data_IF_520641202843
#
_entry.id   IF_520641202843
#
_cell.length_a   1.000
_cell.length_b   1.000
_cell.length_c   1.000
_cell.angle_alpha   90.00
_cell.angle_beta   90.00
_cell.angle_gamma   90.00
#
_symmetry.space_group_name_H-M   'P 1'
#
loop_
_entity.id
_entity.type
_entity.pdbx_description
1 polymer ?
#
# COMPACT_ATOMS: atom_id res chain seq x y z
N UNK A 1 -56.43 32.20 22.40
CA UNK A 1 -55.51 31.71 22.01
C UNK A 1 -54.29 31.50 23.11
N UNK A 2 -54.12 31.20 24.05
CA UNK A 2 -53.08 30.52 25.03
C UNK A 2 -53.03 29.06 25.55
N UNK A 3 -52.29 27.91 24.75
CA UNK A 3 -51.51 27.11 25.25
C UNK A 3 -50.64 26.10 24.53
N UNK A 4 -49.38 27.33 24.19
CA UNK A 4 -48.19 26.43 24.16
C UNK A 4 -46.67 26.65 24.70
N UNK A 5 -47.09 26.65 26.24
CA UNK A 5 -45.81 27.29 26.54
C UNK A 5 -45.55 26.04 27.60
N UNK A 6 -45.82 24.58 28.00
CA UNK A 6 -45.88 23.52 28.77
C UNK A 6 -44.69 22.41 28.41
N UNK A 7 -44.12 23.00 27.15
CA UNK A 7 -43.37 21.47 26.58
C UNK A 7 -41.73 22.01 27.03
N UNK A 8 -41.34 23.08 27.91
CA UNK A 8 -40.09 23.24 27.72
C UNK A 8 -39.33 23.25 29.60
N UNK A 9 -40.00 22.54 30.29
CA UNK A 9 -39.61 22.14 31.26
C UNK A 9 -39.62 20.64 31.94
N UNK A 10 -39.50 20.07 31.21
CA UNK A 10 -38.67 18.53 31.65
C UNK A 10 -37.49 18.49 30.99
N UNK A 11 -36.25 19.16 31.57
CA UNK A 11 -34.98 19.19 31.43
C UNK A 11 -34.42 18.38 32.74
N UNK A 12 -34.66 17.41 33.11
CA UNK A 12 -34.18 16.19 34.09
C UNK A 12 -32.50 16.58 33.90
N UNK A 13 -32.03 17.19 34.54
CA UNK A 13 -29.90 16.76 34.32
C UNK A 13 -29.74 15.76 34.75
N UNK A 14 -29.07 15.28 33.49
CA UNK A 14 -28.25 13.84 34.28
C UNK A 14 -27.16 14.50 35.55
N UNK A 15 -26.92 13.37 36.20
CA UNK A 15 -26.33 13.55 37.06
C UNK A 15 -24.48 13.17 37.32
N UNK A 16 -23.80 14.34 37.88
CA UNK A 16 -22.63 13.46 37.95
C UNK A 16 -21.96 12.16 37.78
N UNK A 17 -22.55 11.29 38.70
CA UNK A 17 -22.04 10.20 38.70
C UNK A 17 -22.73 9.10 37.46
N UNK A 18 -23.64 9.34 37.06
CA UNK A 18 -23.71 8.70 35.32
C UNK A 18 -22.72 9.29 34.23
N UNK A 19 -22.59 10.25 34.43
CA UNK A 19 -21.54 10.46 33.31
C UNK A 19 -20.23 9.78 34.41
N UNK A 20 -20.05 10.24 34.51
CA UNK A 20 -18.98 9.45 35.10
C UNK A 20 -19.13 7.68 34.66
N UNK A 21 -20.05 7.43 35.27
CA UNK A 21 -19.83 5.68 35.07
C UNK A 21 -19.48 5.41 33.47
N UNK A 22 -20.19 6.08 32.32
CA UNK A 22 -20.22 5.99 31.03
C UNK A 22 -18.61 6.18 30.74
N UNK A 23 -18.20 7.38 31.35
CA UNK A 23 -16.16 7.67 31.29
C UNK A 23 -15.97 6.37 31.53
N UNK A 24 -16.01 5.36 32.49
CA UNK A 24 -15.26 4.55 32.75
C UNK A 24 -15.47 3.42 32.03
N UNK A 25 -16.58 3.42 31.27
CA UNK A 25 -17.17 2.40 30.43
C UNK A 25 -16.28 2.83 28.93
N UNK A 26 -16.21 3.64 28.79
CA UNK A 26 -15.62 4.57 27.45
C UNK A 26 -14.36 4.32 27.44
N UNK A 27 -13.72 4.74 28.38
CA UNK A 27 -11.95 4.20 28.86
C UNK A 27 -11.58 3.12 28.57
N UNK A 28 -12.34 1.71 29.40
CA UNK A 28 -12.21 0.59 29.06
C UNK A 28 -12.34 -0.08 27.76
N UNK A 29 -13.00 0.55 26.61
CA UNK A 29 -13.31 0.07 25.51
C UNK A 29 -12.61 1.09 24.86
N UNK A 30 -11.87 1.94 24.86
CA UNK A 30 -10.64 2.81 24.59
C UNK A 30 -9.68 2.38 24.38
N UNK A 31 -9.36 1.50 25.76
CA UNK A 31 -8.06 0.88 25.72
C UNK A 31 -7.27 -0.04 25.07
N UNK A 32 -8.40 -0.81 24.94
CA UNK A 32 -8.57 -2.27 23.72
C UNK A 32 -8.50 -1.75 22.38
N UNK A 33 -9.46 -0.68 21.95
CA UNK A 33 -9.58 -0.45 20.96
C UNK A 33 -8.81 0.42 19.81
N UNK A 34 -8.31 1.26 20.65
CA UNK A 34 -6.61 1.91 19.67
C UNK A 34 -5.77 1.17 19.50
N UNK A 35 -5.00 0.05 19.84
CA UNK A 35 -4.42 -0.83 19.85
C UNK A 35 -4.55 -1.46 18.83
N UNK A 36 -5.59 -2.15 18.77
CA UNK A 36 -6.43 -3.00 17.46
C UNK A 36 -6.48 -2.66 16.68
N UNK A 37 -7.05 -1.52 16.30
CA UNK A 37 -7.24 -0.72 15.38
C UNK A 37 -6.15 -0.23 14.25
N UNK A 38 -5.32 0.34 15.01
CA UNK A 38 -4.52 0.77 14.64
C UNK A 38 -3.31 -0.69 13.79
N UNK A 39 -2.96 -1.61 14.42
CA UNK A 39 -2.64 -2.71 13.90
C UNK A 39 -3.23 -3.48 13.00
N UNK A 40 -4.72 -2.98 12.63
CA UNK A 40 -5.39 -2.79 11.66
C UNK A 40 -5.15 -2.05 10.14
N UNK A 41 -5.25 -0.85 10.59
CA UNK A 41 -4.84 0.23 9.91
C UNK A 41 -3.35 -0.28 9.28
N UNK A 42 -2.39 -0.85 10.04
CA UNK A 42 -1.14 -0.80 9.43
C UNK A 42 -0.74 -1.93 8.67
N UNK A 43 -1.33 -3.41 9.04
CA UNK A 43 -1.87 -4.26 7.90
C UNK A 43 -2.44 -4.05 7.05
N UNK A 44 -3.48 -2.98 6.76
CA UNK A 44 -4.33 -2.69 5.88
C UNK A 44 -3.22 -2.00 4.77
N UNK A 45 -2.58 -1.26 5.28
CA UNK A 45 -1.77 0.04 4.66
C UNK A 45 -0.64 -1.02 4.16
N UNK A 46 0.05 -2.03 4.43
CA UNK A 46 1.12 -3.00 4.27
C UNK A 46 0.79 -3.64 2.89
N UNK A 47 -0.68 -4.12 3.29
CA UNK A 47 -1.09 -5.07 1.88
C UNK A 47 -1.66 -3.84 1.03
N UNK A 48 -1.88 -2.77 1.14
CA UNK A 48 -2.39 -2.04 0.21
C UNK A 48 -0.92 -1.27 -0.84
N UNK A 49 0.42 -1.15 -0.01
CA UNK A 49 1.78 -0.80 -0.49
C UNK A 49 1.65 -2.16 -1.19
N UNK A 50 1.93 -3.73 -0.78
CA UNK A 50 2.26 -4.68 -1.86
C UNK A 50 1.43 -4.91 -3.05
N UNK A 51 -0.40 -4.56 -2.75
CA UNK A 51 -0.89 -4.36 -3.90
C UNK A 51 -0.59 -3.77 -5.45
N UNK A 52 -0.26 -2.36 -4.74
CA UNK A 52 0.29 -0.82 -5.79
C UNK A 52 1.52 -1.67 -6.21
N UNK A 53 2.66 -2.02 -5.29
CA UNK A 53 3.88 -2.83 -5.92
C UNK A 53 3.51 -4.19 -6.93
N UNK A 54 2.59 -4.79 -6.70
CA UNK A 54 2.25 -5.87 -7.88
C UNK A 54 1.42 -4.99 -8.72
N UNK A 55 0.96 -4.00 -8.66
CA UNK A 55 0.53 -3.20 -10.15
C UNK A 55 1.70 -2.62 -11.30
N UNK A 56 2.67 -2.30 -10.19
CA UNK A 56 3.69 -1.68 -11.27
C UNK A 56 4.44 -2.59 -11.62
N UNK A 57 5.00 -3.93 -11.16
CA UNK A 57 5.41 -5.09 -11.38
C UNK A 57 4.72 -5.29 -12.77
N UNK A 58 3.25 -5.47 -13.15
CA UNK A 58 2.72 -5.74 -14.02
C UNK A 58 2.27 -4.99 -14.93
N UNK A 59 2.47 -3.67 -14.64
CA UNK A 59 2.78 -2.47 -15.74
C UNK A 59 4.15 -2.26 -16.34
N UNK A 60 5.04 -3.06 -15.71
CA UNK A 60 6.32 -3.22 -16.19
C UNK A 60 6.25 -4.74 -17.67
N UNK A 61 5.63 -5.65 -16.94
CA UNK A 61 5.52 -6.95 -17.90
C UNK A 61 5.14 -6.04 -19.01
N UNK A 62 3.98 -5.59 -18.90
CA UNK A 62 3.12 -5.25 -20.65
C UNK A 62 4.12 -4.49 -20.90
N UNK A 63 5.19 -3.74 -21.01
CA UNK A 63 5.21 -2.79 -21.49
C UNK A 63 6.95 -3.26 -21.81
N UNK A 64 7.50 -4.80 -21.33
CA UNK A 64 8.44 -5.47 -21.75
C UNK A 64 7.56 -6.54 -22.56
N UNK A 65 6.21 -7.14 -22.61
CA UNK A 65 5.86 -7.92 -23.39
C UNK A 65 5.75 -6.80 -24.48
N UNK A 66 5.34 -5.26 -24.95
CA UNK A 66 5.28 -4.58 -26.14
C UNK A 66 6.59 -4.37 -26.90
N UNK A 67 7.46 -5.02 -26.01
CA UNK A 67 9.11 -4.83 -26.89
C UNK A 67 9.59 -3.13 -26.13
N UNK A 68 8.49 -2.42 -25.20
CA UNK A 68 9.45 -1.40 -24.37
C UNK A 68 9.98 -2.08 -23.41
N UNK A 69 12.13 -1.17 -23.16
CA UNK A 69 12.69 -2.56 -23.09
C UNK A 69 13.35 -1.37 -21.55
N UNK A 70 12.94 0.14 -21.34
CA UNK A 70 13.63 1.04 -20.45
C UNK A 70 14.82 1.89 -21.02
N UNK A 71 15.06 2.79 -20.82
CA UNK A 71 15.67 3.65 -20.96
C UNK A 71 17.20 3.34 -20.92
N UNK A 72 17.91 2.50 -21.58
CA UNK A 72 19.73 2.14 -21.08
C UNK A 72 19.75 0.99 -21.28
N UNK A 73 18.74 0.37 -21.72
CA UNK A 73 18.93 -1.24 -21.53
C UNK A 73 19.29 -1.80 -22.74
N UNK A 74 20.92 -2.74 -22.92
CA UNK A 74 21.17 -3.10 -23.72
C UNK A 74 20.09 -4.13 -25.39
N UNK A 75 20.89 -4.60 -25.72
CA UNK A 75 20.42 -4.53 -27.31
C UNK A 75 18.97 -6.55 -26.01
N UNK A 76 18.15 -6.67 -26.55
CA UNK A 76 17.33 -7.25 -26.07
C UNK A 76 17.73 -8.90 -25.96
N UNK A 77 18.43 -8.97 -27.37
CA UNK A 77 18.99 -10.18 -27.70
C UNK A 77 19.96 -10.92 -26.84
N UNK A 78 20.69 -9.82 -26.26
CA UNK A 78 21.86 -10.03 -25.07
C UNK A 78 21.94 -9.61 -23.74
N UNK A 79 20.79 -9.08 -23.13
CA UNK A 79 20.40 -8.17 -21.95
C UNK A 79 20.24 -9.68 -21.06
N UNK A 80 20.57 -9.51 -20.02
CA UNK A 80 20.06 -10.27 -19.16
C UNK A 80 19.11 -9.65 -17.54
N UNK A 81 19.62 -8.03 -18.00
CA UNK A 81 18.66 -7.26 -17.20
C UNK A 81 18.06 -6.56 -17.60
N UNK A 82 17.07 -5.83 -17.54
CA UNK A 82 16.02 -4.38 -17.88
C UNK A 82 15.24 -3.82 -16.57
N UNK A 83 15.43 -2.53 -17.14
CA UNK A 83 15.23 -1.93 -16.13
C UNK A 83 13.88 -0.78 -16.22
N UNK A 84 12.91 -0.28 -15.66
CA UNK A 84 12.11 0.35 -15.68
C UNK A 84 12.08 1.55 -14.47
N UNK A 85 12.16 2.66 -14.83
CA UNK A 85 12.16 3.62 -13.78
C UNK A 85 10.33 4.32 -13.84
N UNK A 86 9.59 5.08 -13.08
CA UNK A 86 8.59 5.46 -12.92
C UNK A 86 8.08 6.55 -14.44
N UNK A 87 8.42 6.98 -14.58
CA UNK A 87 8.26 8.21 -16.21
C UNK A 87 7.85 6.91 -17.37
N UNK A 88 8.99 5.60 -16.72
CA UNK A 88 8.87 4.63 -18.47
C UNK A 88 7.34 3.87 -18.13
N UNK A 89 6.53 4.23 -16.80
CA UNK A 89 5.48 3.60 -16.51
C UNK A 89 4.39 4.38 -16.42
N UNK A 90 4.71 5.08 -16.46
CA UNK A 90 3.51 6.10 -16.58
C UNK A 90 1.89 6.39 -17.78
N UNK A 91 2.39 5.51 -18.49
CA UNK A 91 1.19 5.28 -19.46
C UNK A 91 0.50 3.75 -19.18
N UNK A 92 1.40 3.16 -18.46
CA UNK A 92 0.39 1.86 -18.02
C UNK A 92 0.06 1.58 -16.40
N UNK A 93 0.61 2.27 -15.69
CA UNK A 93 0.19 2.65 -14.46
C UNK A 93 -0.14 4.10 -13.73
N UNK A 94 -1.18 4.25 -13.25
CA UNK A 94 -1.43 5.34 -12.99
C UNK A 94 -1.35 5.55 -10.72
N UNK A 95 0.41 5.71 -10.41
CA UNK A 95 0.48 5.57 -9.29
C UNK A 95 0.71 6.83 -8.98
N UNK A 96 0.31 6.93 -7.79
CA UNK A 96 0.59 8.92 -7.25
C UNK A 96 1.85 9.29 -6.77
N UNK A 97 2.34 10.29 -8.36
CA UNK A 97 3.65 10.66 -8.68
C UNK A 97 4.25 11.15 -7.34
N UNK A 98 3.66 11.69 -6.52
CA UNK A 98 4.40 12.42 -5.45
C UNK A 98 5.67 12.14 -4.64
N UNK A 99 5.75 10.48 -3.91
CA UNK A 99 6.73 10.37 -3.53
C UNK A 99 7.49 9.14 -4.08
N UNK A 100 7.42 8.35 -4.59
CA UNK A 100 8.12 6.93 -5.01
C UNK A 100 9.18 7.05 -5.82
N UNK A 101 10.63 6.93 -5.56
CA UNK A 101 11.29 6.55 -6.19
C UNK A 101 11.62 5.28 -6.70
N UNK A 102 10.51 4.65 -7.42
CA UNK A 102 10.70 3.53 -7.27
C UNK A 102 11.36 2.66 -9.13
N UNK A 103 12.16 1.87 -8.58
CA UNK A 103 12.41 0.96 -10.08
C UNK A 103 12.15 -0.26 -10.29
N UNK A 104 12.03 -1.07 -11.49
CA UNK A 104 10.92 -2.20 -11.74
C UNK A 104 12.62 -2.91 -12.54
N UNK A 105 13.18 -4.01 -12.21
CA UNK A 105 14.04 -5.06 -12.56
C UNK A 105 13.73 -5.91 -13.26
N UNK A 106 13.89 -6.71 -14.49
CA UNK A 106 13.71 -7.90 -15.00
C UNK A 106 14.57 -8.13 -15.03
N UNK A 107 15.13 -9.83 -14.50
CA UNK A 107 16.37 -10.52 -14.54
C UNK A 107 16.27 -11.92 -15.11
N UNK A 108 16.97 -12.10 -15.88
CA UNK A 108 16.65 -13.65 -16.65
C UNK A 108 18.24 -13.94 -16.02
N UNK A 109 18.52 -15.70 -16.51
CA UNK A 109 19.69 -16.12 -15.61
C UNK A 109 20.54 -15.96 -17.03
N UNK A 110 20.11 -16.42 -18.23
CA UNK A 110 20.46 -16.17 -19.51
C UNK A 110 19.85 -15.33 -20.32
N UNK A 111 20.08 -14.61 -21.74
CA UNK A 111 19.74 -13.87 -22.55
C UNK A 111 18.83 -14.56 -23.29
N UNK A 112 18.94 -15.44 -23.67
CA UNK A 112 17.84 -16.65 -24.55
C UNK A 112 16.58 -16.51 -23.50
N UNK A 113 16.74 -17.14 -22.67
CA UNK A 113 16.04 -16.95 -21.05
C UNK A 113 14.45 -16.18 -21.74
N UNK A 114 13.21 -16.67 -21.54
CA UNK A 114 11.82 -16.35 -21.49
C UNK A 114 11.21 -15.94 -20.45
N UNK A 115 12.23 -16.08 -19.34
CA UNK A 115 11.40 -16.38 -17.65
C UNK A 115 12.51 -15.41 -17.07
N UNK A 116 12.03 -14.95 -15.80
CA UNK A 116 12.95 -14.28 -15.00
C UNK A 116 12.25 -13.90 -13.85
N UNK A 117 12.73 -13.10 -13.16
CA UNK A 117 12.59 -12.94 -11.57
C UNK A 117 12.51 -11.14 -11.84
N UNK A 118 11.08 -10.91 -11.41
CA UNK A 118 10.49 -9.59 -11.40
C UNK A 118 11.18 -9.00 -9.97
N UNK A 119 11.63 -7.97 -9.80
CA UNK A 119 11.85 -7.25 -8.77
C UNK A 119 11.84 -5.47 -8.35
N UNK A 120 10.96 -5.22 -7.74
CA UNK A 120 10.94 -3.47 -6.94
C UNK A 120 11.68 -2.85 -6.32
N UNK A 121 12.26 -2.09 -6.41
CA UNK A 121 13.30 -1.29 -5.55
C UNK A 121 12.79 0.26 -5.18
N UNK A 122 12.63 0.60 -3.69
CA UNK A 122 12.54 1.74 -3.84
C UNK A 122 11.43 2.21 -3.47
N UNK A 123 10.74 1.24 -3.31
CA UNK A 123 8.82 1.35 -2.80
C UNK A 123 8.75 0.79 -1.55
N UNK A 124 7.55 1.53 -0.36
CA UNK A 124 7.43 1.03 0.78
C UNK A 124 7.51 -0.41 1.11
N UNK A 125 6.43 -0.95 0.08
CA UNK A 125 6.56 -2.42 0.39
C UNK A 125 7.57 -3.19 0.21
N UNK A 126 8.69 -2.62 -0.67
CA UNK A 126 10.23 -3.29 -0.83
C UNK A 126 10.90 -3.15 0.36
N UNK A 127 10.92 -1.78 1.16
CA UNK A 127 11.71 -2.02 2.59
C UNK A 127 11.40 -2.34 3.71
N UNK A 128 9.76 -2.91 3.09
CA UNK A 128 9.13 -3.98 4.71
C UNK A 128 9.63 -5.82 4.32
N UNK A 129 9.36 -5.28 2.99
CA UNK A 129 9.49 -7.10 2.84
C UNK A 129 10.89 -7.57 2.29
N UNK A 130 12.15 -6.64 1.56
CA UNK A 130 13.18 -7.04 1.76
C UNK A 130 13.98 -6.76 2.55
N UNK A 131 14.93 -7.88 3.27
CA UNK A 131 15.99 -7.46 3.82
C UNK A 131 17.13 -6.50 3.42
N UNK A 132 18.62 -6.35 3.50
CA UNK A 132 19.10 -6.49 2.73
C UNK A 132 19.41 -5.11 1.56
N UNK A 133 18.80 -5.95 0.42
CA UNK A 133 18.86 -5.51 -0.71
C UNK A 133 17.63 -4.46 -1.26
N UNK A 134 16.55 -4.25 0.02
CA UNK A 134 15.60 -3.95 -0.61
C UNK A 134 14.75 -3.87 -1.61
N UNK A 135 14.58 -5.20 -2.33
CA UNK A 135 14.63 -5.43 -3.62
C UNK A 135 13.39 -6.67 -2.72
N UNK A 136 11.98 -6.11 -3.70
CA UNK A 136 10.97 -7.27 -3.03
C UNK A 136 10.51 -8.07 -4.41
N UNK A 137 10.60 -9.27 -4.76
CA UNK A 137 10.48 -10.06 -5.48
C UNK A 137 8.81 -10.35 -5.55
N UNK A 138 8.37 -10.36 -6.74
CA UNK A 138 6.70 -10.54 -7.04
C UNK A 138 6.40 -11.83 -6.45
N UNK A 139 7.12 -12.99 -6.04
CA UNK A 139 6.18 -13.57 -4.87
C UNK A 139 6.22 -13.23 -3.76
N UNK A 140 7.21 -12.41 -2.93
CA UNK A 140 7.09 -12.13 -1.94
C UNK A 140 6.10 -10.73 -1.39
N UNK A 141 5.54 -10.12 -2.62
CA UNK A 141 4.61 -9.53 -2.07
C UNK A 141 3.49 -10.09 -2.92
N UNK A 142 3.27 -11.05 -3.64
CA UNK A 142 1.81 -11.74 -3.45
C UNK A 142 1.67 -12.24 -2.29
N UNK A 143 2.73 -12.51 -1.67
CA UNK A 143 2.74 -12.94 -0.24
C UNK A 143 2.07 -12.08 0.95
N UNK A 144 3.04 -11.22 1.06
CA UNK A 144 2.47 -9.58 1.38
C UNK A 144 0.98 -9.10 1.75
N UNK A 145 0.43 -9.49 -0.14
CA UNK A 145 -0.69 -8.97 -0.28
C UNK A 145 -2.06 -9.90 0.15
N UNK A 146 -1.54 -10.87 0.63
CA UNK A 146 -3.02 -11.65 1.24
C UNK A 146 -3.40 -11.74 2.54
#
# INVERSE_FOLDING_TARGET
>A
MQKRMKLLKNQKGMTLVELLAVLVILGIIAAIAIPMIGNVIEKSRDKADANEALNIINAAKMAYSNGEYGSGSPDPSTATEFSYTKTELESYVDVDITNNKYTVKFTKAKATDKSGTWTIVGHPASDKISGKDKAATEQQLKNAAK
#
